data_IF_964485273845
#
_entry.id   IF_964485273845
#
_cell.length_a   1.000
_cell.length_b   1.000
_cell.length_c   1.000
_cell.angle_alpha   90.00
_cell.angle_beta   90.00
_cell.angle_gamma   90.00
#
_symmetry.space_group_name_H-M   'P 1'
#
loop_
_entity.id
_entity.type
_entity.pdbx_description
1 polymer ?
#
# COMPACT_ATOMS: atom_id res chain seq x y z
N UNK A 1 -9.57 -33.33 -39.72
CA UNK A 1 -8.94 -32.62 -38.77
C UNK A 1 -9.03 -33.71 -37.77
N UNK A 2 -7.51 -34.20 -37.16
CA UNK A 2 -6.98 -35.05 -36.56
C UNK A 2 -6.83 -35.38 -35.12
N UNK A 3 -7.23 -36.13 -34.67
CA UNK A 3 -7.52 -36.21 -33.01
C UNK A 3 -6.75 -35.35 -31.93
N UNK A 4 -4.96 -35.57 -32.68
CA UNK A 4 -3.68 -34.60 -31.85
C UNK A 4 -4.62 -32.80 -32.11
N UNK A 5 -4.68 -32.66 -33.47
CA UNK A 5 -5.71 -30.92 -33.40
C UNK A 5 -6.66 -30.46 -32.65
N UNK A 6 -7.69 -31.80 -32.01
CA UNK A 6 -8.78 -31.25 -30.96
C UNK A 6 -7.57 -31.62 -29.63
N UNK A 7 -7.16 -32.19 -29.46
CA UNK A 7 -6.24 -32.44 -28.19
C UNK A 7 -6.08 -31.14 -27.68
N UNK A 8 -4.95 -30.63 -28.60
CA UNK A 8 -4.44 -29.26 -28.51
C UNK A 8 -4.83 -28.85 -28.47
N UNK A 9 -6.20 -27.89 -29.06
CA UNK A 9 -7.17 -26.82 -28.89
C UNK A 9 -7.74 -27.15 -27.76
N UNK A 10 -8.33 -28.52 -27.11
CA UNK A 10 -9.09 -28.40 -25.84
C UNK A 10 -7.66 -27.90 -24.63
N UNK A 11 -6.86 -28.29 -24.83
CA UNK A 11 -5.50 -27.54 -24.06
C UNK A 11 -5.46 -26.70 -24.07
N UNK A 12 -5.16 -26.17 -25.36
CA UNK A 12 -4.86 -24.11 -25.35
C UNK A 12 -6.16 -23.56 -24.65
N UNK A 13 -7.32 -23.99 -25.15
CA UNK A 13 -9.12 -23.78 -24.16
C UNK A 13 -9.13 -24.05 -23.09
N UNK A 14 -8.16 -25.07 -22.31
CA UNK A 14 -8.34 -25.28 -20.79
C UNK A 14 -7.20 -24.59 -20.10
N UNK A 15 -5.92 -24.09 -20.65
CA UNK A 15 -5.47 -23.04 -19.86
C UNK A 15 -5.63 -21.87 -20.01
N UNK A 16 -6.49 -21.26 -21.09
CA UNK A 16 -6.61 -19.83 -21.93
C UNK A 16 -7.76 -19.88 -20.87
N UNK A 17 -8.97 -20.83 -20.59
CA UNK A 17 -10.06 -20.78 -19.34
C UNK A 17 -9.30 -20.65 -18.22
N UNK A 18 -8.27 -21.44 -17.56
CA UNK A 18 -7.77 -21.30 -16.37
C UNK A 18 -7.14 -19.91 -16.27
N UNK A 19 -6.24 -19.59 -17.16
CA UNK A 19 -5.93 -18.22 -17.14
C UNK A 19 -6.85 -17.23 -17.20
N UNK A 20 -8.12 -16.97 -17.73
CA UNK A 20 -9.20 -16.21 -17.79
C UNK A 20 -9.60 -16.47 -16.96
N UNK A 21 -10.19 -17.55 -15.90
CA UNK A 21 -10.97 -17.78 -14.25
C UNK A 21 -9.79 -16.77 -13.37
N UNK A 22 -8.69 -17.06 -13.60
CA UNK A 22 -7.26 -16.73 -12.30
C UNK A 22 -7.12 -14.98 -12.59
N UNK A 23 -7.67 -15.03 -14.22
CA UNK A 23 -7.33 -13.31 -14.57
C UNK A 23 -8.45 -12.45 -14.50
N UNK A 24 -10.04 -13.07 -13.53
CA UNK A 24 -11.01 -12.05 -13.32
C UNK A 24 -10.66 -11.25 -12.60
N UNK A 25 -10.66 -10.09 -13.22
CA UNK A 25 -10.02 -9.18 -12.37
C UNK A 25 -11.18 -8.19 -11.13
N UNK A 26 -12.38 -8.49 -11.74
CA UNK A 26 -13.68 -8.29 -10.77
C UNK A 26 -13.86 -8.67 -9.26
N UNK A 27 -13.07 -10.20 -9.35
CA UNK A 27 -13.61 -10.59 -7.60
C UNK A 27 -12.57 -10.14 -7.18
N UNK A 28 -11.04 -9.26 -7.30
CA UNK A 28 -10.07 -8.36 -6.11
C UNK A 28 -10.76 -7.91 -5.13
N UNK A 29 -10.18 -8.23 -3.86
CA UNK A 29 -10.30 -7.87 -2.72
C UNK A 29 -9.20 -6.63 -1.92
N UNK A 30 -7.98 -7.19 -2.58
CA UNK A 30 -7.16 -6.20 -2.21
C UNK A 30 -5.98 -5.93 -3.01
N UNK A 31 -5.24 -4.74 -3.05
CA UNK A 31 -4.37 -4.31 -4.20
C UNK A 31 -3.14 -5.44 -4.11
N UNK A 32 -2.52 -6.27 -3.24
CA UNK A 32 -1.48 -7.36 -3.68
C UNK A 32 -2.24 -8.02 -4.55
N UNK A 33 -3.53 -8.64 -4.46
CA UNK A 33 -4.21 -9.81 -5.30
C UNK A 33 -4.71 -8.84 -6.57
N UNK A 34 -4.63 -7.69 -6.82
CA UNK A 34 -4.91 -6.90 -7.95
C UNK A 34 -3.75 -6.89 -8.75
N UNK A 35 -2.41 -6.48 -8.36
CA UNK A 35 -1.28 -6.36 -9.14
C UNK A 35 -1.11 -7.64 -9.55
N UNK A 36 -1.00 -8.98 -8.30
CA UNK A 36 -0.52 -10.29 -8.80
C UNK A 36 -1.25 -10.85 -10.18
N UNK A 37 -2.73 -10.29 -10.30
CA UNK A 37 -3.96 -10.91 -11.06
C UNK A 37 -3.10 -10.02 -12.33
N UNK A 38 -3.27 -8.82 -12.91
CA UNK A 38 -2.88 -7.65 -13.82
C UNK A 38 -1.36 -8.12 -14.50
N UNK A 39 -0.47 -8.60 -13.72
CA UNK A 39 0.93 -9.37 -13.66
C UNK A 39 0.44 -10.98 -14.78
N UNK A 40 -0.20 -11.63 -14.27
CA UNK A 40 -0.60 -12.56 -15.03
C UNK A 40 -1.59 -12.73 -16.04
N UNK A 41 -2.44 -11.40 -16.17
CA UNK A 41 -3.15 -11.29 -17.36
C UNK A 41 -2.36 -10.41 -18.66
N UNK A 42 -1.35 -9.87 -18.31
CA UNK A 42 -0.75 -8.68 -19.08
C UNK A 42 0.74 -9.48 -19.53
N UNK A 43 1.40 -10.63 -18.73
CA UNK A 43 2.44 -10.92 -19.21
C UNK A 43 2.52 -11.85 -20.47
N UNK A 44 1.93 -12.68 -21.23
CA UNK A 44 1.50 -12.71 -22.25
C UNK A 44 1.30 -11.55 -23.68
N UNK A 45 0.59 -10.57 -23.08
CA UNK A 45 0.24 -9.19 -23.92
C UNK A 45 1.79 -8.54 -24.17
N UNK A 46 2.14 -8.57 -23.16
CA UNK A 46 3.56 -7.41 -23.02
C UNK A 46 4.71 -8.37 -23.38
N UNK A 47 4.70 -9.56 -23.00
CA UNK A 47 6.06 -10.09 -23.82
C UNK A 47 5.68 -10.81 -25.79
N UNK A 48 4.65 -9.96 -26.14
CA UNK A 48 4.50 -10.09 -27.48
C UNK A 48 4.62 -8.76 -27.93
N UNK A 49 4.29 -7.41 -27.57
CA UNK A 49 4.61 -6.09 -27.55
C UNK A 49 6.17 -6.05 -27.58
N UNK A 50 7.00 -6.56 -26.73
CA UNK A 50 8.52 -6.82 -26.47
C UNK A 50 8.60 -5.29 -25.20
N UNK A 51 7.51 -5.01 -24.48
CA UNK A 51 7.55 -4.38 -23.02
C UNK A 51 7.09 -5.21 -21.54
N UNK A 52 8.17 -4.32 -21.53
CA UNK A 52 8.43 -4.55 -19.73
C UNK A 52 7.50 -3.72 -18.86
N UNK A 53 7.09 -4.62 -18.08
CA UNK A 53 6.12 -3.57 -16.79
C UNK A 53 6.86 -4.09 -15.56
N UNK A 54 7.32 -2.58 -15.34
CA UNK A 54 7.29 -1.98 -14.20
C UNK A 54 6.41 -1.95 -12.99
N UNK A 55 6.85 -2.19 -11.85
CA UNK A 55 6.09 -1.88 -10.69
C UNK A 55 6.87 -0.93 -9.94
N UNK A 56 5.92 0.05 -9.12
CA UNK A 56 6.71 0.61 -8.41
C UNK A 56 5.85 0.91 -7.08
N UNK A 57 5.98 0.64 -6.08
CA UNK A 57 4.95 0.67 -4.89
C UNK A 57 5.60 1.36 -3.45
N UNK A 58 4.75 2.39 -3.13
CA UNK A 58 4.81 3.37 -2.09
C UNK A 58 5.16 2.47 -0.76
N UNK A 59 5.81 2.32 0.09
CA UNK A 59 6.15 1.65 1.33
C UNK A 59 5.44 1.75 2.51
N UNK A 60 5.00 3.29 2.23
CA UNK A 60 3.06 3.59 3.34
C UNK A 60 2.03 2.93 2.91
N UNK A 61 1.87 2.29 1.81
CA UNK A 61 0.84 1.47 1.61
C UNK A 61 0.17 0.74 2.30
N UNK A 62 -0.90 0.36 2.91
CA UNK A 62 -1.47 -0.44 3.51
C UNK A 62 -2.19 -1.76 3.04
N UNK A 63 -2.04 -2.73 3.53
CA UNK A 63 -1.92 -4.14 3.14
C UNK A 63 -3.50 -5.03 3.00
N UNK A 64 -4.34 -4.22 3.71
CA UNK A 64 -5.35 -4.44 4.48
C UNK A 64 -6.80 -3.63 3.72
N UNK A 65 -6.18 -2.37 2.75
CA UNK A 65 -6.73 -1.77 2.49
C UNK A 65 -8.65 -1.90 1.76
N UNK A 66 -9.63 -1.38 2.09
CA UNK A 66 -11.26 -1.55 2.17
C UNK A 66 -11.53 -0.68 1.03
N UNK A 67 -11.52 -0.65 -0.55
CA UNK A 67 -11.78 0.50 -1.37
C UNK A 67 -12.68 -0.25 -2.57
N UNK A 68 -12.51 0.60 -3.23
CA UNK A 68 -12.87 0.65 -5.04
C UNK A 68 -11.92 -0.42 -5.64
N UNK A 69 -11.82 -1.53 -5.25
CA UNK A 69 -10.67 -2.56 -6.34
C UNK A 69 -11.27 -2.97 -7.32
N UNK A 70 -12.69 -2.79 -7.40
CA UNK A 70 -13.12 -3.33 -9.03
C UNK A 70 -13.24 -2.31 -9.86
N UNK A 71 -13.41 -0.77 -9.56
CA UNK A 71 -13.24 0.08 -10.32
C UNK A 71 -11.78 0.66 -10.98
N UNK A 72 -10.88 0.16 -9.82
CA UNK A 72 -9.65 0.72 -9.75
C UNK A 72 -8.97 -0.42 -10.78
N UNK A 73 -9.37 -1.92 -10.66
CA UNK A 73 -8.64 -2.97 -11.33
C UNK A 73 -9.21 -2.92 -12.60
N UNK A 74 -10.65 -2.38 -13.36
CA UNK A 74 -10.85 -2.16 -14.31
C UNK A 74 -10.76 -1.00 -15.60
N UNK A 75 -10.17 0.63 -14.58
CA UNK A 75 -9.40 1.09 -14.86
C UNK A 75 -8.08 0.85 -15.44
N UNK A 76 -7.50 -0.08 -14.27
CA UNK A 76 -5.93 -0.27 -14.79
C UNK A 76 -6.02 -1.09 -15.81
N UNK A 77 -6.93 -2.47 -15.55
CA UNK A 77 -7.08 -2.89 -17.39
C UNK A 77 -7.10 -2.39 -18.71
N UNK A 78 -7.92 -1.50 -18.64
CA UNK A 78 -8.04 -0.66 -19.92
C UNK A 78 -6.65 0.36 -20.33
N UNK A 79 -6.39 0.80 -19.34
CA UNK A 79 -4.73 1.46 -19.26
C UNK A 79 -3.71 1.19 -19.85
N UNK A 80 -3.44 -0.71 -19.08
CA UNK A 80 -2.47 -1.18 -19.52
C UNK A 80 -2.60 -1.88 -21.01
N UNK A 81 -3.87 -2.10 -20.88
CA UNK A 81 -4.22 -2.82 -22.37
C UNK A 81 -3.50 -1.98 -23.44
N UNK A 82 -3.98 -0.67 -23.55
CA UNK A 82 -3.63 0.64 -24.66
C UNK A 82 -1.90 0.94 -24.35
N UNK A 83 -1.52 1.03 -23.11
CA UNK A 83 -0.13 1.38 -22.39
C UNK A 83 0.49 0.20 -23.46
N UNK A 84 0.42 -1.38 -23.26
CA UNK A 84 1.06 -1.98 -24.10
C UNK A 84 1.44 -2.54 -25.30
N UNK A 85 0.06 -1.82 -26.18
CA UNK A 85 0.07 -1.72 -27.09
C UNK A 85 0.88 -0.27 -27.92
N UNK A 86 1.27 0.74 -26.85
CA UNK A 86 1.81 1.47 -27.38
C UNK A 86 3.11 2.07 -26.68
N UNK A 87 3.48 1.33 -25.70
CA UNK A 87 4.93 1.34 -25.22
C UNK A 87 5.59 1.39 -26.26
N UNK A 88 7.02 1.41 -26.23
CA UNK A 88 8.50 1.50 -26.84
C UNK A 88 9.33 1.30 -25.70
N UNK A 89 8.95 0.00 -25.65
CA UNK A 89 9.99 -1.80 -24.27
C UNK A 89 9.70 -1.48 -23.01
N UNK A 90 8.92 0.20 -22.55
CA UNK A 90 8.58 0.03 -20.93
C UNK A 90 7.52 0.42 -20.57
N UNK A 91 6.55 -0.13 -20.13
CA UNK A 91 5.29 0.92 -19.21
C UNK A 91 5.81 0.57 -17.73
N UNK A 92 5.53 1.71 -17.08
CA UNK A 92 5.10 2.03 -15.23
C UNK A 92 4.05 1.74 -14.72
N UNK A 93 3.97 0.74 -13.84
CA UNK A 93 2.49 0.89 -12.58
C UNK A 93 3.15 1.58 -11.37
N UNK A 94 2.76 2.77 -11.12
CA UNK A 94 3.35 3.54 -9.87
C UNK A 94 1.68 3.48 -8.88
N UNK A 95 1.98 2.78 -7.73
CA UNK A 95 0.73 3.38 -6.72
C UNK A 95 1.78 4.04 -5.50
N UNK A 96 1.04 5.06 -5.57
CA UNK A 96 1.95 5.91 -4.33
C UNK A 96 0.75 6.57 -3.21
N UNK A 97 0.85 6.32 -1.85
CA UNK A 97 0.56 7.10 -1.06
C UNK A 97 0.16 8.40 -1.12
N UNK A 98 -1.05 9.57 -1.24
CA UNK A 98 -0.81 10.67 -1.67
C UNK A 98 -1.25 11.21 -0.46
N UNK A 99 -2.05 11.06 0.52
CA UNK A 99 -3.13 11.09 2.03
C UNK A 99 -3.09 10.00 2.49
N UNK A 100 -2.27 10.48 4.19
CA UNK A 100 -3.04 9.01 4.61
C UNK A 100 -3.37 9.82 5.76
N UNK A 101 -4.96 9.69 6.11
CA UNK A 101 -5.68 10.25 7.16
C UNK A 101 -6.01 8.71 8.37
N UNK A 102 -6.47 9.09 9.41
CA UNK A 102 -7.00 8.27 10.27
C UNK A 102 -8.22 7.38 9.98
N UNK A 103 -8.04 5.92 9.51
CA UNK A 103 -9.11 5.44 8.78
C UNK A 103 -9.04 4.88 7.43
N UNK A 104 -8.41 6.59 6.44
CA UNK A 104 -8.35 6.13 5.32
C UNK A 104 -7.33 6.28 4.38
N UNK A 105 -6.58 5.98 3.51
CA UNK A 105 -5.49 6.30 2.93
C UNK A 105 -5.92 6.31 1.13
N UNK A 106 -5.89 7.89 0.69
CA UNK A 106 -6.01 8.05 -1.02
C UNK A 106 -4.56 7.62 -2.04
N UNK A 107 -5.09 6.73 -2.52
CA UNK A 107 -3.60 6.42 -3.50
C UNK A 107 -3.55 7.23 -4.60
N UNK A 108 -2.54 7.35 -5.27
CA UNK A 108 -2.37 7.94 -6.92
C UNK A 108 -1.53 6.45 -7.94
N UNK A 109 -2.86 6.03 -8.20
CA UNK A 109 -2.07 5.26 -9.27
C UNK A 109 -2.12 5.52 -10.32
N UNK A 110 -0.65 5.20 -11.39
CA UNK A 110 -0.69 5.85 -12.32
C UNK A 110 0.19 4.60 -12.82
N UNK A 111 -0.34 4.45 -14.54
CA UNK A 111 0.27 4.10 -15.73
C UNK A 111 1.11 5.13 -16.55
N UNK A 112 2.31 4.79 -16.17
CA UNK A 112 3.52 5.80 -17.28
C UNK A 112 3.74 5.05 -18.63
N UNK A 113 3.97 5.98 -19.32
CA UNK A 113 4.43 5.17 -21.27
C UNK A 113 5.73 6.47 -20.83
N UNK A 114 6.80 6.37 -20.76
CA UNK A 114 8.22 7.31 -20.52
C UNK A 114 8.67 7.26 -22.41
N UNK A 115 8.66 9.08 -23.09
CA UNK A 115 9.46 8.90 -24.27
C UNK A 115 9.04 8.23 -25.45
N UNK A 116 7.64 8.38 -25.28
CA UNK A 116 6.52 7.93 -26.20
C UNK A 116 5.92 9.24 -26.79
N UNK A 117 6.40 10.07 -28.15
CA UNK A 117 5.79 11.01 -28.31
C UNK A 117 4.19 10.83 -28.65
N UNK A 118 3.54 11.72 -28.52
CA UNK A 118 2.05 11.52 -28.87
C UNK A 118 1.36 10.43 -28.14
N UNK A 119 1.78 9.56 -27.37
CA UNK A 119 0.87 8.63 -26.63
C UNK A 119 -0.68 9.29 -25.89
N UNK A 120 -0.30 10.58 -25.14
CA UNK A 120 -2.14 11.41 -24.98
C UNK A 120 -2.77 11.09 -26.31
N UNK A 121 -2.17 11.05 -27.60
CA UNK A 121 -3.80 10.95 -28.63
C UNK A 121 -4.03 9.15 -28.18
N UNK A 122 -3.10 8.63 -28.62
CA UNK A 122 -3.11 7.47 -28.84
C UNK A 122 -4.00 6.89 -27.90
N UNK A 123 -3.97 6.82 -26.16
CA UNK A 123 -4.17 6.33 -25.13
C UNK A 123 -5.90 6.99 -24.89
N UNK A 124 -6.17 8.55 -25.65
CA UNK A 124 -7.45 8.97 -25.01
C UNK A 124 -8.72 8.14 -25.38
N UNK A 125 -8.79 7.55 -25.98
CA UNK A 125 -9.86 6.59 -25.69
C UNK A 125 -10.05 5.68 -24.34
N UNK A 126 -8.54 4.94 -24.24
CA UNK A 126 -8.59 4.18 -22.86
C UNK A 126 -8.48 5.16 -21.83
N UNK A 127 -8.17 6.19 -21.47
CA UNK A 127 -8.22 7.33 -20.29
C UNK A 127 -9.29 7.50 -20.19
N UNK A 128 -10.13 8.12 -21.16
CA UNK A 128 -11.73 8.47 -20.89
C UNK A 128 -12.10 7.26 -20.15
N UNK A 129 -12.32 6.23 -20.63
CA UNK A 129 -13.07 5.00 -20.12
C UNK A 129 -12.26 4.59 -18.49
N UNK A 130 -11.30 5.13 -18.43
CA UNK A 130 -10.36 4.78 -17.07
C UNK A 130 -11.37 6.44 -16.04
N UNK A 131 -10.80 7.44 -16.36
CA UNK A 131 -11.22 8.34 -15.88
C UNK A 131 -13.20 8.15 -15.67
N UNK A 132 -13.96 7.34 -16.57
CA UNK A 132 -15.20 7.17 -16.30
C UNK A 132 -15.25 6.24 -14.98
N UNK A 133 -14.68 5.49 -14.92
CA UNK A 133 -14.53 4.24 -13.90
C UNK A 133 -14.34 4.51 -12.72
N UNK A 134 -13.36 6.21 -12.70
CA UNK A 134 -12.40 6.39 -11.03
C UNK A 134 -13.44 7.58 -10.67
N UNK A 135 -14.09 8.10 -11.63
CA UNK A 135 -14.89 9.05 -11.21
C UNK A 135 -16.48 8.59 -10.56
N UNK A 136 -17.01 7.53 -11.19
CA UNK A 136 -17.88 6.83 -10.48
C UNK A 136 -17.61 5.99 -9.20
N UNK A 137 -16.40 5.61 -8.78
CA UNK A 137 -15.73 5.39 -7.93
C UNK A 137 -15.71 6.28 -6.73
N UNK A 138 -15.98 7.48 -7.23
CA UNK A 138 -15.60 9.16 -6.51
C UNK A 138 -14.08 9.31 -6.30
N UNK A 139 -13.32 8.95 -6.92
CA UNK A 139 -11.72 9.27 -7.56
C UNK A 139 -11.90 10.44 -8.49
N UNK A 140 -10.74 10.71 -8.66
CA UNK A 140 -10.26 11.91 -9.54
C UNK A 140 -9.26 11.49 -10.54
N UNK A 141 -9.42 11.28 -11.97
CA UNK A 141 -8.30 11.05 -12.91
C UNK A 141 -8.06 12.63 -13.65
N UNK A 142 -6.37 11.94 -13.93
CA UNK A 142 -5.45 13.36 -14.97
C UNK A 142 -4.76 12.38 -15.35
N UNK A 143 -4.16 13.17 -16.73
CA UNK A 143 -3.73 13.06 -17.75
C UNK A 143 -2.66 13.67 -17.64
N UNK A 144 -1.28 13.32 -17.65
CA UNK A 144 -0.14 14.22 -17.59
C UNK A 144 0.61 13.96 -18.95
N UNK A 145 1.52 15.10 -20.01
CA UNK A 145 1.93 14.77 -20.83
C UNK A 145 3.33 15.26 -21.72
N UNK A 146 3.97 15.72 -20.61
CA UNK A 146 5.19 16.07 -20.81
C UNK A 146 6.17 15.28 -20.88
N UNK A 147 6.42 15.14 -22.12
CA UNK A 147 7.86 14.05 -22.47
C UNK A 147 7.01 12.44 -22.73
N UNK A 148 5.98 11.95 -22.36
CA UNK A 148 5.40 10.58 -22.29
C UNK A 148 3.71 10.94 -21.94
N UNK A 149 2.67 10.01 -21.81
CA UNK A 149 2.03 9.70 -20.91
C UNK A 149 1.89 9.39 -19.53
N UNK A 150 1.57 10.13 -18.73
CA UNK A 150 1.42 9.38 -17.41
C UNK A 150 -0.52 9.87 -17.15
N UNK A 151 -0.88 8.65 -16.87
CA UNK A 151 -2.22 8.65 -16.63
C UNK A 151 -2.40 8.11 -15.36
N UNK A 152 -3.30 9.05 -14.44
CA UNK A 152 -3.74 9.07 -13.01
C UNK A 152 -4.93 8.95 -12.55
N UNK A 153 -4.93 7.73 -11.67
CA UNK A 153 -6.32 7.77 -11.07
C UNK A 153 -5.97 8.07 -9.09
N UNK A 154 -6.54 8.54 -8.80
CA UNK A 154 -6.97 8.97 -7.49
C UNK A 154 -8.14 8.56 -6.84
N UNK A 155 -8.03 7.76 -6.02
CA UNK A 155 -8.52 7.03 -5.26
C UNK A 155 -8.77 6.81 -3.69
N UNK A 156 -9.78 7.05 -2.94
CA UNK A 156 -9.59 7.07 -1.68
C UNK A 156 -10.52 5.24 -0.99
N UNK A 157 -9.42 4.87 0.22
CA UNK A 157 -9.54 3.30 0.45
C UNK A 157 -9.66 3.79 1.71
N UNK A 158 -10.68 2.66 2.69
CA UNK A 158 -10.64 2.32 4.35
C UNK A 158 -9.39 1.72 4.83
N UNK A 159 -8.96 2.08 5.08
CA UNK A 159 -8.13 1.79 6.42
C UNK A 159 -9.02 0.50 7.67
N UNK A 160 -9.17 -0.48 7.51
CA UNK A 160 -9.72 -0.80 8.60
C UNK A 160 -9.20 -0.55 9.81
N UNK A 161 -9.80 -0.50 11.28
CA UNK A 161 -8.94 -0.30 12.38
C UNK A 161 -8.47 -1.50 12.84
N UNK A 162 -7.41 -1.66 12.72
CA UNK A 162 -6.56 -2.91 13.59
C UNK A 162 -6.56 -2.43 14.93
N UNK A 163 -6.90 -3.50 16.11
CA UNK A 163 -6.43 -3.24 17.13
C UNK A 163 -5.41 -3.39 17.18
N UNK A 164 -4.28 -2.53 17.86
CA UNK A 164 -2.87 -2.92 18.36
C UNK A 164 -2.80 -4.50 19.21
N UNK A 165 -1.95 -4.90 18.06
CA UNK A 165 -1.63 -6.46 18.74
C UNK A 165 -1.04 -6.28 19.80
N UNK A 166 -1.27 -5.62 21.21
CA UNK A 166 -0.89 -6.40 22.40
C UNK A 166 -0.87 -6.84 23.32
N UNK A 167 0.22 -7.97 23.51
CA UNK A 167 -0.28 -8.80 23.99
C UNK A 167 -0.17 -8.62 25.96
N UNK A 168 -1.35 -8.12 26.02
CA UNK A 168 -1.29 -7.56 27.53
C UNK A 168 -0.84 -9.05 28.54
N UNK A 169 -1.49 -10.48 28.61
CA UNK A 169 -1.08 -11.41 29.31
C UNK A 169 0.54 -11.46 29.43
N UNK A 170 1.28 -11.55 28.22
CA UNK A 170 2.76 -11.48 28.49
C UNK A 170 3.32 -10.39 28.86
N UNK A 171 2.50 -9.50 28.70
CA UNK A 171 3.16 -7.79 29.13
C UNK A 171 2.56 -8.13 31.04
N UNK A 172 1.48 -9.08 31.60
CA UNK A 172 1.28 -8.70 33.17
C UNK A 172 1.99 -9.94 33.56
N UNK A 173 2.14 -11.26 32.72
CA UNK A 173 3.34 -12.27 33.79
C UNK A 173 4.49 -11.48 33.40
N UNK A 174 5.19 -10.48 32.82
CA UNK A 174 6.39 -10.24 32.63
C UNK A 174 6.21 -8.97 34.19
N UNK A 175 5.45 -8.47 34.17
CA UNK A 175 5.68 -7.23 35.55
C UNK A 175 5.05 -7.71 37.23
N UNK A 176 4.72 -8.71 36.98
CA UNK A 176 4.43 -9.53 38.13
C UNK A 176 2.69 -8.91 38.57
N UNK A 177 2.22 -8.22 38.38
CA UNK A 177 0.79 -7.77 38.57
C UNK A 177 0.59 -6.26 37.88
N UNK A 178 -0.96 -6.41 38.22
CA UNK A 178 -1.78 -5.18 37.61
C UNK A 178 -1.11 -3.77 38.27
N UNK A 179 -0.68 -3.94 39.36
CA UNK A 179 -0.37 -2.76 39.51
C UNK A 179 1.10 -2.05 38.79
N UNK A 180 1.88 -3.00 39.01
CA UNK A 180 2.83 -2.84 37.75
C UNK A 180 2.61 -2.47 36.60
N UNK A 181 1.77 -3.57 35.84
CA UNK A 181 1.22 -3.31 34.64
C UNK A 181 0.64 -1.84 34.06
N UNK A 182 -0.18 -1.44 35.54
CA UNK A 182 -0.76 0.03 35.43
C UNK A 182 0.34 1.33 35.25
N UNK A 183 1.34 1.33 36.11
CA UNK A 183 2.63 2.45 36.59
C UNK A 183 3.14 2.36 35.47
N UNK A 184 3.62 0.91 34.56
CA UNK A 184 4.30 1.07 32.96
C UNK A 184 3.45 1.14 32.03
N UNK A 185 1.90 1.24 32.31
CA UNK A 185 1.33 2.14 31.04
C UNK A 185 1.62 3.17 31.43
N UNK A 186 1.06 3.97 32.17
CA UNK A 186 0.92 5.40 32.54
C UNK A 186 2.86 6.02 32.08
N UNK A 187 3.85 5.34 32.54
CA UNK A 187 4.82 5.90 32.23
C UNK A 187 5.21 5.62 30.78
N UNK A 188 5.02 4.47 30.05
CA UNK A 188 5.20 4.38 28.76
C UNK A 188 4.23 5.51 27.94
N UNK A 189 3.19 5.89 28.19
CA UNK A 189 2.38 6.55 27.21
C UNK A 189 2.59 7.76 27.37
N UNK A 190 3.16 8.20 28.98
CA UNK A 190 3.58 9.79 28.98
C UNK A 190 4.81 9.66 28.16
N UNK A 191 5.88 9.05 28.31
CA UNK A 191 7.32 9.05 27.84
C UNK A 191 6.33 9.29 25.91
N UNK A 192 5.53 8.29 25.34
CA UNK A 192 5.24 8.14 24.09
C UNK A 192 4.59 9.58 23.16
N UNK A 193 4.24 9.80 24.99
CA UNK A 193 3.35 11.74 23.82
C UNK A 193 3.95 12.41 24.07
N UNK A 194 5.05 12.85 24.83
CA UNK A 194 6.10 13.82 24.94
C UNK A 194 6.93 13.16 23.32
N UNK A 195 7.25 12.24 22.88
CA UNK A 195 7.96 11.52 21.84
C UNK A 195 7.55 12.14 20.68
N UNK A 196 5.91 11.50 20.52
CA UNK A 196 5.14 11.74 18.96
C UNK A 196 4.69 13.41 18.92
N UNK A 197 4.67 14.06 20.09
CA UNK A 197 4.00 15.15 20.48
C UNK A 197 5.29 16.30 19.99
N UNK A 198 6.34 15.73 19.51
CA UNK A 198 8.15 16.55 18.85
C UNK A 198 7.94 15.71 17.34
N UNK A 199 6.99 15.08 16.99
CA UNK A 199 7.04 14.77 15.61
C UNK A 199 7.18 15.30 14.53
N UNK A 200 6.40 16.77 14.57
CA UNK A 200 5.92 17.41 13.55
C UNK A 200 7.40 18.54 13.32
N UNK A 201 7.72 19.23 14.45
CA UNK A 201 9.06 19.78 14.85
C UNK A 201 10.28 19.06 14.05
N UNK A 202 10.24 17.72 14.15
CA UNK A 202 11.47 17.03 14.25
C UNK A 202 11.64 16.85 12.42
N UNK A 203 10.22 16.57 11.88
CA UNK A 203 10.00 16.07 10.52
C UNK A 203 10.65 17.12 9.89
N UNK A 204 10.22 18.50 10.31
CA UNK A 204 10.55 19.61 9.26
C UNK A 204 11.65 20.12 9.46
N UNK A 205 12.47 19.17 10.19
CA UNK A 205 14.03 19.61 10.16
C UNK A 205 14.91 18.61 8.62
N UNK A 206 13.97 17.77 8.07
CA UNK A 206 14.48 16.22 6.96
C UNK A 206 15.66 15.69 8.01
N UNK A 207 16.03 16.10 9.41
CA UNK A 207 17.19 15.42 9.56
C UNK A 207 17.01 13.99 10.15
N UNK A 208 17.17 13.04 8.82
CA UNK A 208 17.12 11.21 9.14
C UNK A 208 17.99 10.98 10.01
N UNK A 209 19.52 11.51 11.01
CA UNK A 209 19.43 10.83 11.77
C UNK A 209 18.49 11.21 13.52
N UNK A 210 18.30 12.12 13.60
CA UNK A 210 16.76 12.56 14.28
C UNK A 210 16.07 11.58 14.39
N UNK A 211 15.59 11.49 12.83
CA UNK A 211 14.03 10.79 12.64
C UNK A 211 14.12 9.02 13.08
N UNK A 212 15.23 8.55 12.78
CA UNK A 212 16.30 7.10 12.74
C UNK A 212 16.31 7.16 14.79
N UNK A 213 16.73 7.94 15.13
CA UNK A 213 16.75 8.15 16.84
C UNK A 213 15.76 8.13 17.62
N UNK A 214 14.56 8.92 16.97
CA UNK A 214 13.21 8.91 17.46
C UNK A 214 12.38 7.67 16.92
N UNK A 215 12.90 6.60 15.81
CA UNK A 215 11.83 5.51 15.80
C UNK A 215 12.82 4.42 16.51
N UNK A 216 13.90 4.61 16.82
CA UNK A 216 14.63 3.55 17.96
C UNK A 216 13.79 3.43 19.02
N UNK A 217 14.07 4.73 19.65
CA UNK A 217 13.32 4.99 20.87
C UNK A 217 11.72 4.57 20.80
N UNK A 218 10.94 4.44 20.38
CA UNK A 218 9.61 4.30 19.70
C UNK A 218 9.31 2.99 19.83
N UNK A 219 10.30 2.66 18.88
CA UNK A 219 10.11 1.26 18.83
C UNK A 219 10.45 0.19 19.55
N UNK A 220 11.42 0.80 20.67
CA UNK A 220 12.18 0.12 21.86
C UNK A 220 11.11 -0.08 22.95
N UNK A 221 10.21 1.43 23.56
CA UNK A 221 9.25 1.33 23.93
C UNK A 221 7.80 0.50 23.57
N UNK A 222 7.44 0.37 22.33
CA UNK A 222 6.63 -0.22 21.78
C UNK A 222 7.12 -1.52 22.14
N UNK A 223 8.30 -2.34 22.07
CA UNK A 223 8.70 -3.61 22.40
C UNK A 223 8.27 -3.76 23.94
N UNK A 224 8.67 -3.26 24.84
CA UNK A 224 8.51 -2.99 26.19
C UNK A 224 7.29 -3.47 26.54
N UNK A 225 6.30 -2.72 25.89
CA UNK A 225 4.80 -2.80 25.78
C UNK A 225 4.04 -4.08 25.12
N UNK A 226 5.08 -5.18 24.50
CA UNK A 226 4.32 -6.78 24.08
C UNK A 226 3.58 -5.96 22.43
N UNK A 227 4.23 -4.47 22.01
CA UNK A 227 3.47 -4.33 21.12
C UNK A 227 4.78 -4.50 19.60
N UNK A 228 4.63 -5.62 19.86
CA UNK A 228 5.60 -6.52 18.67
C UNK A 228 5.90 -6.10 17.48
N UNK A 229 4.36 -6.31 16.83
CA UNK A 229 4.03 -6.39 15.52
C UNK A 229 4.76 -4.24 14.96
N UNK A 230 4.18 -3.70 15.84
CA UNK A 230 4.13 -1.95 15.74
C UNK A 230 5.97 -2.49 16.01
N UNK A 231 6.31 -2.36 17.08
CA UNK A 231 8.08 -2.30 17.14
C UNK A 231 8.57 -2.92 16.14
N UNK A 232 8.24 -4.18 15.85
CA UNK A 232 8.95 -4.72 14.24
C UNK A 232 8.69 -3.30 13.16
N UNK A 233 7.59 -2.82 13.08
CA UNK A 233 7.52 -1.77 11.84
C UNK A 233 8.58 -0.49 12.05
N UNK A 234 8.47 0.13 13.17
CA UNK A 234 9.36 1.08 13.85
C UNK A 234 10.99 0.94 13.12
N UNK A 235 11.49 -0.70 13.32
CA UNK A 235 12.65 -0.90 13.13
C UNK A 235 13.10 -1.02 11.80
N UNK A 236 11.86 -1.44 11.22
CA UNK A 236 11.96 -1.79 9.39
C UNK A 236 12.08 0.10 8.80
N UNK A 237 11.44 1.27 9.75
CA UNK A 237 11.53 2.61 8.98
C UNK A 237 12.69 2.73 9.50
N UNK A 238 13.11 2.82 10.37
CA UNK A 238 14.55 2.77 11.16
C UNK A 238 15.95 2.26 10.03
N UNK A 239 15.93 1.25 9.30
CA UNK A 239 16.40 1.05 8.72
C UNK A 239 16.51 1.55 6.93
N UNK A 240 15.35 1.79 6.54
CA UNK A 240 15.36 2.32 5.67
C UNK A 240 15.56 3.98 5.18
N UNK A 241 15.31 4.51 6.44
CA UNK A 241 15.92 5.88 6.68
C UNK A 241 17.02 6.14 6.66
N UNK A 242 18.41 4.85 6.65
CA UNK A 242 19.26 4.70 6.58
C UNK A 242 19.64 4.86 4.91
N UNK A 243 18.93 4.44 3.90
CA UNK A 243 19.11 4.62 2.59
C UNK A 243 18.34 5.65 2.11
N UNK A 244 17.51 5.87 2.27
CA UNK A 244 16.21 7.06 1.73
C UNK A 244 15.94 7.91 2.49
N UNK A 245 16.05 9.34 1.99
CA UNK A 245 15.30 10.78 2.37
C UNK A 245 14.27 10.63 3.32
N UNK A 246 14.16 11.16 4.11
CA UNK A 246 12.93 11.72 5.20
C UNK A 246 11.66 12.03 4.57
N UNK A 247 11.89 13.09 3.63
CA UNK A 247 10.92 13.39 2.57
C UNK A 247 10.01 11.89 1.98
N UNK A 248 10.57 11.24 1.81
CA UNK A 248 9.95 9.60 0.75
C UNK A 248 9.21 8.96 2.07
N UNK A 249 9.95 9.05 3.30
CA UNK A 249 9.45 8.08 4.17
C UNK A 249 8.78 8.98 5.58
N UNK A 250 8.04 10.08 5.17
CA UNK A 250 7.41 10.69 6.30
C UNK A 250 6.55 10.89 6.57
N UNK A 251 5.57 10.46 5.15
CA UNK A 251 3.92 9.61 5.50
C UNK A 251 4.05 8.20 6.70
N UNK A 252 5.11 7.42 6.36
CA UNK A 252 4.93 6.17 6.93
C UNK A 252 5.75 6.08 8.41
N UNK A 253 6.63 7.32 8.75
CA UNK A 253 6.64 7.74 9.86
C UNK A 253 5.48 8.52 10.56
N UNK A 254 4.90 9.38 10.50
CA UNK A 254 3.97 10.25 10.92
C UNK A 254 2.12 8.34 10.83
N UNK A 255 2.58 7.39 10.20
CA UNK A 255 1.79 6.85 10.23
C UNK A 255 1.82 5.72 11.43
N UNK A 256 3.10 5.40 11.44
CA UNK A 256 3.45 4.87 12.51
C UNK A 256 3.32 5.43 13.73
N UNK A 257 4.02 6.71 14.07
CA UNK A 257 3.38 7.41 15.06
C UNK A 257 1.77 7.92 15.90
N UNK A 258 1.31 7.68 14.56
CA UNK A 258 -0.53 7.60 15.05
C UNK A 258 -0.68 6.19 15.16
N UNK A 259 -0.06 4.95 14.83
CA UNK A 259 -0.26 3.42 15.49
C UNK A 259 -0.26 3.37 16.60
N UNK A 260 1.32 3.85 17.11
CA UNK A 260 1.59 3.97 18.25
C UNK A 260 0.96 4.72 19.19
N UNK A 261 0.20 5.52 18.81
CA UNK A 261 -0.63 6.43 19.90
C UNK A 261 -2.02 5.61 20.11
N UNK A 262 -2.55 5.01 19.05
CA UNK A 262 -3.62 3.99 19.41
C UNK A 262 -3.20 2.91 20.05
N UNK A 263 -1.95 2.47 19.80
CA UNK A 263 -2.10 1.18 20.78
C UNK A 263 -1.36 1.33 22.46
N UNK A 264 -1.44 2.92 22.30
CA UNK A 264 -1.24 3.26 24.24
C UNK A 264 -2.78 3.45 24.69
N UNK A 265 -3.91 4.77 23.63
CA UNK A 265 -5.07 4.89 24.11
C UNK A 265 -5.93 3.14 24.22
N UNK A 266 -5.57 2.36 23.53
CA UNK A 266 -6.36 1.17 23.73
C UNK A 266 -5.64 0.23 24.93
N UNK A 267 -4.30 0.36 25.31
CA UNK A 267 -3.70 -0.14 26.50
C UNK A 267 -4.08 1.01 27.71
N UNK A 268 -4.39 1.76 27.74
CA UNK A 268 -5.21 2.41 28.74
C UNK A 268 -6.94 2.15 28.29
N UNK A 269 -7.24 2.28 27.93
CA UNK A 269 -8.47 2.00 28.03
C UNK A 269 -9.07 0.24 27.98
N UNK A 270 -8.40 -0.79 28.02
CA UNK A 270 -8.20 -2.03 28.08
C UNK A 270 -8.59 -2.17 29.48
N UNK A 271 -9.72 -2.75 29.99
CA UNK A 271 -9.75 -3.69 31.46
C UNK A 271 -8.96 -4.52 31.76
N UNK A 272 -8.82 -4.92 32.52
CA UNK A 272 -7.45 -5.84 32.98
C UNK A 272 -8.21 -7.78 32.42
N UNK A 273 -9.28 -7.32 32.04
CA UNK A 273 -10.43 -8.59 31.90
C UNK A 273 -10.45 -9.16 30.37
N UNK A 274 -9.81 -8.03 29.32
CA UNK A 274 -10.48 -8.38 28.02
C UNK A 274 -9.27 -9.60 27.43
N UNK A 275 -9.69 -10.60 26.89
CA UNK A 275 -9.20 -11.80 26.60
C UNK A 275 -8.67 -10.98 25.06
N UNK A 276 -7.35 -11.70 24.39
CA UNK A 276 -6.82 -11.26 23.49
C UNK A 276 -7.68 -11.71 21.34
N UNK A 277 -8.18 -10.05 21.08
CA UNK A 277 -8.34 -10.07 19.68
C UNK A 277 -7.44 -9.57 18.57
#
# INVERSE_FOLDING_TARGET
MTLASRMRRWRERRRDARAQREACLEDTTSLPDLIERLGVRFAAKASRHDVEITLDVDPALEGDLVGPFRSLAAALDVLLAGAIEHASGSALLQVDVVDDEPGMQRLHVAVCLPGVPGACGALAPACTTARTLVERAGGVFHVQGDGGLRAIAELAFIVPPRPPHVDVVALRARLGGERALHEVIVALADALAADVGKLDAMLATGDALAARRWLHRVAGALGMAEATGLAAMGLRLEQALAVQPVADLELAVRRFAMDATRALAWLRESPADMPLV
#
